data_IF_663968665163
#
_entry.id   IF_663968665163
#
_cell.length_a   1.000
_cell.length_b   1.000
_cell.length_c   1.000
_cell.angle_alpha   90.00
_cell.angle_beta   90.00
_cell.angle_gamma   90.00
#
_symmetry.space_group_name_H-M   'P 1'
#
loop_
_entity.id
_entity.type
_entity.pdbx_description
1 polymer ?
#
# COMPACT_ATOMS: atom_id res chain seq x y z
N UNK A 1 -45.35 -35.69 -40.42
CA UNK A 1 -44.78 -34.87 -41.95
C UNK A 1 -43.54 -35.30 -41.76
N UNK A 2 -42.83 -35.37 -43.33
CA UNK A 2 -41.33 -35.95 -43.85
C UNK A 2 -40.58 -34.79 -43.40
N UNK A 3 -40.04 -35.33 -41.91
CA UNK A 3 -38.77 -34.06 -41.50
C UNK A 3 -37.18 -34.29 -42.27
N UNK A 4 -36.94 -33.07 -42.69
CA UNK A 4 -35.90 -33.24 -43.68
C UNK A 4 -35.29 -33.55 -42.72
N UNK A 5 -33.78 -34.40 -42.49
CA UNK A 5 -32.84 -34.16 -41.47
C UNK A 5 -31.65 -34.21 -42.70
N UNK A 6 -30.53 -32.97 -42.53
CA UNK A 6 -29.07 -33.14 -43.52
C UNK A 6 -29.04 -34.88 -43.79
N UNK A 7 -28.20 -34.98 -44.83
CA UNK A 7 -27.28 -35.66 -44.44
C UNK A 7 -26.16 -36.01 -43.85
N UNK A 8 -25.61 -36.68 -43.29
CA UNK A 8 -24.58 -36.51 -42.31
C UNK A 8 -23.20 -35.97 -42.39
N UNK A 9 -22.66 -35.96 -43.62
CA UNK A 9 -21.52 -35.35 -44.52
C UNK A 9 -21.79 -33.41 -44.07
N UNK A 10 -23.03 -33.38 -43.51
CA UNK A 10 -23.05 -31.83 -43.52
C UNK A 10 -23.77 -31.16 -41.97
N UNK A 11 -23.76 -32.20 -41.50
CA UNK A 11 -24.47 -32.05 -40.07
C UNK A 11 -23.94 -30.75 -39.52
N UNK A 12 -22.31 -30.90 -39.24
CA UNK A 12 -21.46 -30.34 -38.79
C UNK A 12 -21.27 -28.82 -39.18
N UNK A 13 -21.54 -28.72 -40.70
CA UNK A 13 -21.25 -27.38 -41.36
C UNK A 13 -22.30 -26.62 -40.88
N UNK A 14 -23.90 -27.65 -41.06
CA UNK A 14 -24.85 -26.37 -40.54
C UNK A 14 -24.89 -26.24 -39.32
N UNK A 15 -24.38 -27.18 -38.06
CA UNK A 15 -24.04 -27.02 -37.05
C UNK A 15 -23.48 -25.48 -36.59
N UNK A 16 -22.42 -25.78 -37.26
CA UNK A 16 -21.13 -24.08 -36.79
C UNK A 16 -21.92 -22.77 -36.97
N UNK A 17 -22.48 -23.28 -38.50
CA UNK A 17 -23.40 -21.97 -38.91
C UNK A 17 -24.05 -21.30 -37.97
N UNK A 18 -25.01 -22.36 -37.18
CA UNK A 18 -25.93 -21.95 -36.73
C UNK A 18 -25.57 -21.57 -35.08
N UNK A 19 -24.87 -21.83 -34.77
CA UNK A 19 -24.03 -21.83 -33.46
C UNK A 19 -23.18 -20.52 -33.69
N UNK A 20 -22.36 -19.91 -34.99
CA UNK A 20 -21.91 -18.90 -35.19
C UNK A 20 -22.81 -17.63 -35.17
N UNK A 21 -24.26 -18.10 -35.66
CA UNK A 21 -25.41 -17.35 -35.96
C UNK A 21 -26.22 -16.56 -34.54
N UNK A 22 -25.59 -17.86 -33.20
CA UNK A 22 -26.23 -17.44 -31.88
C UNK A 22 -25.22 -16.48 -31.35
N UNK A 23 -23.89 -16.80 -31.56
CA UNK A 23 -23.25 -15.76 -30.79
C UNK A 23 -23.22 -14.65 -31.22
N UNK A 24 -23.03 -14.34 -33.02
CA UNK A 24 -23.06 -13.28 -33.53
C UNK A 24 -24.40 -12.59 -33.96
N UNK A 25 -25.49 -13.01 -33.38
CA UNK A 25 -26.61 -12.19 -33.35
C UNK A 25 -27.76 -12.39 -32.12
N UNK A 26 -27.00 -12.32 -31.17
CA UNK A 26 -27.87 -12.79 -29.36
C UNK A 26 -28.17 -11.96 -28.62
N UNK A 27 -27.94 -10.59 -29.33
CA UNK A 27 -28.71 -9.52 -28.99
C UNK A 27 -29.54 -8.68 -30.19
N UNK A 28 -29.89 -9.73 -30.83
CA UNK A 28 -31.16 -8.68 -31.99
C UNK A 28 -31.81 -9.97 -32.49
N UNK A 29 -32.00 -11.31 -31.94
CA UNK A 29 -32.88 -12.55 -32.02
C UNK A 29 -34.40 -12.48 -31.36
N UNK A 30 -34.36 -11.54 -30.45
CA UNK A 30 -35.26 -11.28 -29.37
C UNK A 30 -36.96 -11.70 -30.31
N UNK A 31 -37.69 -12.18 -29.84
CA UNK A 31 -38.96 -12.32 -30.77
C UNK A 31 -39.01 -13.27 -31.76
N UNK A 32 -37.68 -13.86 -31.92
CA UNK A 32 -37.47 -15.21 -32.99
C UNK A 32 -38.02 -16.52 -32.93
N UNK A 33 -39.58 -16.40 -33.07
CA UNK A 33 -40.31 -17.93 -32.36
C UNK A 33 -40.75 -18.97 -33.75
N UNK A 34 -40.80 -18.50 -35.01
CA UNK A 34 -41.23 -19.07 -36.43
C UNK A 34 -40.21 -20.56 -36.49
N UNK A 35 -39.37 -20.88 -35.84
CA UNK A 35 -39.11 -22.12 -35.99
C UNK A 35 -38.87 -22.71 -34.59
N UNK A 36 -39.18 -24.19 -34.09
CA UNK A 36 -39.32 -24.73 -32.62
C UNK A 36 -38.16 -24.50 -32.40
N UNK A 37 -36.78 -24.21 -32.85
CA UNK A 37 -35.40 -24.74 -32.41
C UNK A 37 -34.99 -23.17 -31.30
N UNK A 38 -35.70 -21.65 -32.16
CA UNK A 38 -35.44 -20.80 -31.20
C UNK A 38 -36.36 -20.02 -30.13
N UNK A 39 -35.84 -20.10 -29.13
CA UNK A 39 -36.45 -19.71 -27.50
C UNK A 39 -37.12 -18.44 -27.69
N UNK A 40 -36.46 -17.32 -28.36
CA UNK A 40 -37.16 -15.84 -28.66
C UNK A 40 -37.01 -15.34 -27.45
N UNK A 41 -35.42 -15.33 -26.69
CA UNK A 41 -34.88 -14.34 -26.19
C UNK A 41 -33.33 -13.82 -26.77
N UNK A 42 -32.79 -12.96 -26.27
CA UNK A 42 -31.49 -12.25 -26.84
C UNK A 42 -30.17 -12.87 -25.55
N UNK A 43 -30.96 -13.76 -24.65
CA UNK A 43 -29.55 -14.47 -24.04
C UNK A 43 -29.41 -15.70 -24.27
N UNK A 44 -30.40 -16.70 -24.91
CA UNK A 44 -30.41 -18.16 -24.73
C UNK A 44 -30.51 -18.39 -26.63
N UNK A 45 -30.61 -17.77 -27.58
CA UNK A 45 -31.44 -17.60 -28.62
C UNK A 45 -31.97 -18.81 -29.24
N UNK A 46 -31.63 -20.20 -28.75
CA UNK A 46 -32.28 -21.75 -29.29
C UNK A 46 -32.44 -22.04 -27.83
N UNK A 47 -33.54 -22.97 -27.85
CA UNK A 47 -33.62 -23.97 -26.53
C UNK A 47 -32.77 -25.00 -26.43
N UNK A 48 -32.80 -25.25 -24.83
CA UNK A 48 -30.67 -26.46 -24.55
C UNK A 48 -30.95 -27.20 -25.35
N UNK A 49 -32.06 -27.92 -25.88
CA UNK A 49 -32.30 -29.24 -26.43
C UNK A 49 -31.90 -29.12 -28.01
N UNK A 50 -32.04 -28.38 -28.73
CA UNK A 50 -30.70 -27.44 -29.90
C UNK A 50 -29.58 -27.24 -29.86
N UNK A 51 -29.99 -26.74 -28.59
CA UNK A 51 -28.45 -26.73 -28.23
C UNK A 51 -27.54 -27.83 -28.43
N UNK A 52 -28.01 -29.22 -27.66
CA UNK A 52 -27.59 -30.13 -27.40
C UNK A 52 -27.07 -31.07 -28.78
N UNK A 53 -28.29 -30.95 -29.79
CA UNK A 53 -28.48 -31.72 -31.02
C UNK A 53 -27.04 -30.91 -31.89
N UNK A 54 -26.90 -29.39 -32.08
CA UNK A 54 -26.11 -28.66 -32.62
C UNK A 54 -24.70 -29.22 -32.31
N UNK A 55 -24.21 -29.12 -31.33
CA UNK A 55 -23.11 -29.92 -30.44
C UNK A 55 -23.25 -31.12 -30.80
N UNK A 56 -23.76 -31.86 -30.82
CA UNK A 56 -23.65 -33.75 -31.51
C UNK A 56 -23.18 -34.00 -32.90
N UNK A 57 -23.73 -33.14 -33.25
CA UNK A 57 -23.72 -32.79 -34.90
C UNK A 57 -22.43 -32.29 -35.35
N UNK A 58 -21.80 -31.08 -34.75
CA UNK A 58 -20.40 -30.58 -34.95
C UNK A 58 -19.43 -31.23 -34.47
N UNK A 59 -19.59 -32.27 -33.35
CA UNK A 59 -18.84 -33.23 -32.87
C UNK A 59 -18.34 -34.95 -32.88
N UNK A 60 -19.60 -34.85 -32.69
CA UNK A 60 -19.65 -36.68 -33.06
C UNK A 60 -20.08 -36.89 -34.70
N UNK A 61 -20.75 -36.34 -35.15
CA UNK A 61 -21.69 -36.47 -36.83
C UNK A 61 -20.33 -36.31 -37.86
N UNK A 62 -19.87 -34.91 -37.86
CA UNK A 62 -19.67 -34.45 -39.25
C UNK A 62 -18.61 -33.10 -38.49
N UNK A 63 -17.22 -33.89 -37.71
CA UNK A 63 -16.62 -32.96 -37.70
C UNK A 63 -15.78 -32.05 -38.52
N UNK A 64 -15.18 -30.68 -38.32
CA UNK A 64 -14.42 -29.73 -39.02
C UNK A 64 -13.01 -30.64 -39.83
N UNK A 65 -13.61 -30.33 -41.54
CA UNK A 65 -12.53 -30.94 -42.80
C UNK A 65 -11.81 -30.36 -43.19
N UNK A 66 -11.38 -30.83 -43.88
CA UNK A 66 -10.41 -29.49 -44.81
C UNK A 66 -11.41 -28.83 -46.20
N UNK A 67 -12.35 -29.61 -46.52
CA UNK A 67 -13.17 -28.56 -47.47
C UNK A 67 -13.85 -27.39 -46.39
N UNK A 68 -14.45 -27.82 -45.21
CA UNK A 68 -14.82 -26.51 -44.45
C UNK A 68 -14.05 -25.55 -44.71
N UNK A 69 -12.72 -26.34 -44.14
CA UNK A 69 -11.63 -25.00 -43.47
C UNK A 69 -11.67 -23.95 -45.18
N UNK A 70 -11.30 -25.09 -45.97
CA UNK A 70 -10.79 -24.11 -47.36
C UNK A 70 -12.04 -23.22 -47.63
N UNK A 71 -13.59 -23.55 -47.29
CA UNK A 71 -14.31 -23.12 -47.52
C UNK A 71 -14.57 -21.75 -46.43
N UNK A 72 -14.23 -21.72 -45.26
CA UNK A 72 -14.18 -20.11 -44.36
C UNK A 72 -13.05 -19.83 -44.48
N UNK A 73 -11.79 -20.32 -45.02
CA UNK A 73 -10.96 -18.95 -45.53
C UNK A 73 -11.52 -18.47 -46.77
N UNK A 74 -11.84 -19.33 -47.86
CA UNK A 74 -12.33 -18.25 -49.17
C UNK A 74 -13.83 -17.13 -48.54
N UNK A 75 -14.43 -17.66 -47.77
CA UNK A 75 -15.66 -16.35 -47.00
C UNK A 75 -14.38 -15.60 -45.85
N UNK A 76 -13.28 -15.86 -45.34
CA UNK A 76 -12.73 -14.44 -44.32
C UNK A 76 -12.21 -13.82 -45.64
N UNK A 77 -11.37 -13.96 -46.89
CA UNK A 77 -10.59 -13.60 -48.00
C UNK A 77 -11.79 -12.31 -48.50
N UNK A 78 -13.20 -12.92 -48.70
CA UNK A 78 -14.13 -11.88 -49.04
C UNK A 78 -14.92 -11.13 -48.08
N UNK A 79 -14.77 -11.30 -47.23
CA UNK A 79 -15.59 -10.60 -46.04
C UNK A 79 -14.99 -10.16 -44.66
N UNK A 80 -13.98 -10.86 -44.75
CA UNK A 80 -13.18 -10.26 -43.80
C UNK A 80 -13.18 -10.77 -42.46
N UNK A 81 -14.18 -11.97 -42.53
CA UNK A 81 -15.06 -12.76 -41.34
C UNK A 81 -15.10 -13.70 -41.52
N UNK A 82 -14.49 -14.85 -40.87
CA UNK A 82 -14.74 -16.43 -41.00
C UNK A 82 -15.79 -16.61 -39.72
N UNK A 83 -15.94 -17.71 -39.85
CA UNK A 83 -16.62 -19.07 -39.01
C UNK A 83 -15.85 -18.96 -37.78
N UNK A 84 -15.84 -18.79 -36.61
CA UNK A 84 -14.80 -19.47 -35.54
C UNK A 84 -14.68 -21.00 -35.17
N UNK A 85 -15.78 -21.23 -35.01
CA UNK A 85 -15.96 -22.54 -34.90
C UNK A 85 -15.44 -23.56 -36.07
N UNK A 86 -15.17 -23.16 -37.29
CA UNK A 86 -14.42 -23.73 -37.78
C UNK A 86 -13.28 -23.90 -37.73
N UNK A 87 -12.56 -22.50 -37.18
CA UNK A 87 -10.78 -22.51 -37.26
C UNK A 87 -10.37 -23.21 -36.01
N UNK A 88 -11.45 -22.89 -35.05
CA UNK A 88 -10.48 -23.49 -33.61
C UNK A 88 -12.97 -24.17 -32.87
N UNK A 89 -12.81 -25.23 -33.60
CA UNK A 89 -14.13 -25.62 -32.74
C UNK A 89 -14.00 -26.41 -31.37
N UNK A 90 -13.20 -26.33 -30.56
CA UNK A 90 -13.04 -26.44 -29.63
C UNK A 90 -14.32 -25.23 -28.67
N UNK A 91 -14.31 -23.98 -29.60
CA UNK A 91 -14.92 -23.15 -28.47
C UNK A 91 -16.32 -23.01 -28.74
N UNK A 92 -16.64 -24.22 -29.47
CA UNK A 92 -18.26 -24.95 -29.16
C UNK A 92 -18.56 -25.28 -27.76
N UNK A 93 -17.75 -26.22 -27.23
CA UNK A 93 -17.76 -26.73 -26.09
C UNK A 93 -17.45 -25.69 -24.73
N UNK A 94 -16.52 -24.84 -24.85
CA UNK A 94 -16.27 -23.87 -23.90
C UNK A 94 -17.76 -22.90 -24.17
N UNK A 95 -18.48 -22.98 -24.58
CA UNK A 95 -19.69 -21.60 -24.93
C UNK A 95 -20.84 -22.09 -24.34
N UNK A 96 -21.36 -23.92 -24.52
CA UNK A 96 -22.50 -24.30 -24.36
C UNK A 96 -21.79 -25.56 -23.68
N UNK A 97 -21.25 -25.92 -23.67
CA UNK A 97 -21.25 -27.32 -22.51
C UNK A 97 -19.80 -26.71 -21.96
N UNK A 98 -19.70 -25.80 -21.27
CA UNK A 98 -18.64 -25.40 -20.19
C UNK A 98 -18.71 -26.60 -18.98
N UNK A 99 -17.57 -27.30 -19.44
CA UNK A 99 -17.18 -28.69 -18.24
C UNK A 99 -17.59 -27.60 -16.69
N UNK A 100 -18.58 -27.58 -15.98
CA UNK A 100 -18.53 -26.77 -15.14
C UNK A 100 -17.24 -27.46 -13.94
N UNK A 101 -16.49 -27.18 -13.99
CA UNK A 101 -15.31 -27.55 -12.57
C UNK A 101 -15.93 -27.05 -11.59
N UNK A 102 -16.04 -28.15 -10.67
CA UNK A 102 -16.76 -28.16 -9.29
C UNK A 102 -15.30 -28.37 -8.42
N UNK A 103 -14.48 -29.17 -8.84
CA UNK A 103 -13.13 -29.32 -8.11
C UNK A 103 -12.55 -28.03 -7.61
N UNK A 104 -12.29 -27.44 -6.57
CA UNK A 104 -11.41 -26.59 -6.41
C UNK A 104 -9.89 -27.36 -5.96
N UNK A 105 -8.59 -26.15 -6.96
CA UNK A 105 -7.19 -26.46 -6.79
C UNK A 105 -6.92 -27.05 -5.05
N UNK A 106 -5.99 -27.30 -5.12
CA UNK A 106 -5.20 -27.63 -4.33
C UNK A 106 -4.55 -26.50 -3.75
N UNK A 107 -4.63 -26.19 -1.76
CA UNK A 107 -3.90 -25.69 -1.28
C UNK A 107 -2.10 -25.11 -1.85
N UNK A 108 -2.03 -23.83 -2.20
CA UNK A 108 -0.90 -23.28 -2.50
C UNK A 108 0.27 -23.76 -1.01
N UNK A 109 1.03 -24.37 -0.93
CA UNK A 109 2.46 -24.64 0.06
C UNK A 109 3.06 -24.03 -0.20
N UNK A 110 4.33 -23.79 0.83
CA UNK A 110 5.46 -23.23 1.06
C UNK A 110 6.06 -21.60 0.75
N UNK A 111 4.74 -21.58 1.70
CA UNK A 111 4.35 -19.66 1.63
C UNK A 111 5.52 -19.55 2.29
N UNK A 112 6.17 -18.36 1.55
CA UNK A 112 7.10 -18.16 2.69
C UNK A 112 7.45 -16.25 2.31
N UNK A 113 7.56 -15.65 3.23
CA UNK A 113 7.44 -13.75 3.27
C UNK A 113 9.13 -13.27 3.50
N UNK A 114 9.89 -13.19 2.93
CA UNK A 114 10.89 -12.34 2.88
C UNK A 114 11.28 -11.44 2.19
N UNK A 115 12.75 -10.92 1.89
CA UNK A 115 13.06 -9.82 1.51
C UNK A 115 12.13 -8.31 2.46
N UNK A 116 11.91 -8.22 3.56
CA UNK A 116 11.29 -7.02 4.26
C UNK A 116 12.20 -6.01 3.82
N UNK A 117 11.22 -4.27 3.57
CA UNK A 117 12.23 -3.48 3.58
C UNK A 117 11.35 -2.73 4.77
N UNK A 118 11.78 -1.37 4.91
CA UNK A 118 10.79 -0.20 5.40
C UNK A 118 9.10 -0.28 5.09
N UNK A 119 8.51 -0.64 4.02
CA UNK A 119 7.38 -0.60 3.04
C UNK A 119 7.05 -1.76 2.16
N UNK A 120 7.67 -2.68 2.46
CA UNK A 120 7.29 -3.74 0.92
C UNK A 120 7.77 -4.91 1.83
N UNK A 121 7.15 -6.16 1.66
CA UNK A 121 7.43 -7.40 2.10
C UNK A 121 7.56 -8.53 0.20
N UNK A 122 8.71 -9.00 0.09
CA UNK A 122 8.01 -10.41 -0.55
C UNK A 122 7.98 -11.24 -0.30
N UNK A 123 6.87 -11.96 -1.37
CA UNK A 123 5.82 -13.31 -1.14
C UNK A 123 6.61 -14.27 -2.18
N UNK A 124 6.50 -15.41 -1.68
CA UNK A 124 6.44 -16.43 -2.87
C UNK A 124 6.01 -18.07 -2.42
N UNK A 125 5.90 -18.95 -3.33
CA UNK A 125 4.73 -19.82 -2.85
C UNK A 125 5.02 -21.21 -3.23
N UNK A 126 4.57 -22.19 -3.50
CA UNK A 126 4.55 -23.40 -4.64
C UNK A 126 3.21 -23.79 -4.83
N UNK A 127 3.70 -23.51 -6.73
CA UNK A 127 2.09 -23.47 -7.44
C UNK A 127 1.15 -24.61 -6.97
N UNK A 128 -0.39 -24.18 -6.76
CA UNK A 128 -1.59 -25.21 -6.99
C UNK A 128 -1.74 -26.10 -7.91
N UNK A 129 -2.17 -27.13 -7.75
CA UNK A 129 -2.93 -28.21 -8.97
C UNK A 129 -4.21 -28.24 -9.29
N UNK A 130 -4.62 -28.62 -9.94
CA UNK A 130 -6.23 -28.70 -10.48
C UNK A 130 -6.63 -29.54 -11.31
N UNK A 131 -7.46 -29.87 -11.63
CA UNK A 131 -7.78 -30.90 -13.01
C UNK A 131 -8.20 -30.11 -14.31
N UNK A 132 -8.70 -28.74 -14.06
CA UNK A 132 -9.14 -28.56 -15.60
C UNK A 132 -7.08 -26.74 -15.37
N UNK A 133 -7.37 -26.24 -14.04
CA UNK A 133 -6.33 -25.19 -13.93
C UNK A 133 -5.98 -24.02 -13.27
N UNK A 134 -5.12 -24.04 -12.75
CA UNK A 134 -4.91 -22.72 -11.72
C UNK A 134 -4.84 -21.34 -12.74
N UNK A 135 -5.40 -20.17 -12.43
CA UNK A 135 -6.17 -19.03 -13.25
C UNK A 135 -4.81 -17.75 -12.28
N UNK A 136 -5.25 -17.66 -10.98
CA UNK A 136 -4.78 -16.49 -10.05
C UNK A 136 -4.49 -17.37 -8.46
N UNK A 137 -4.10 -16.56 -8.22
CA UNK A 137 -3.69 -16.42 -6.46
C UNK A 137 -4.37 -15.26 -5.63
N UNK A 138 -5.30 -15.73 -4.81
CA UNK A 138 -5.74 -14.06 -3.70
C UNK A 138 -4.63 -14.65 -2.35
N UNK A 139 -3.82 -13.73 -2.39
CA UNK A 139 -2.96 -12.96 -1.26
C UNK A 139 -3.59 -12.18 -0.14
N UNK A 140 -4.17 -12.61 0.96
CA UNK A 140 -4.50 -11.99 1.88
C UNK A 140 -3.91 -11.14 3.13
N UNK A 141 -3.99 -10.15 3.23
CA UNK A 141 -2.77 -9.42 4.33
C UNK A 141 -3.39 -9.43 5.51
N UNK A 142 -3.08 -10.42 6.92
CA UNK A 142 -4.04 -10.28 7.94
C UNK A 142 -5.93 -10.00 8.24
N UNK A 143 -5.81 -10.88 6.84
CA UNK A 143 -7.44 -11.22 7.00
C UNK A 143 -8.32 -10.13 6.31
N UNK A 144 -7.30 -8.92 5.76
CA UNK A 144 -8.34 -8.03 4.55
C UNK A 144 -8.27 -8.43 3.61
N UNK A 145 -8.76 -7.16 2.64
CA UNK A 145 -8.91 -7.21 1.53
C UNK A 145 -7.59 -8.33 0.54
N UNK A 146 -8.20 -9.13 -0.63
CA UNK A 146 -6.99 -9.39 -0.90
C UNK A 146 -6.51 -8.93 -2.08
N UNK A 147 -5.24 -9.26 -2.44
CA UNK A 147 -4.12 -8.62 -3.67
C UNK A 147 -4.36 -9.75 -4.94
N UNK A 148 -4.90 -10.11 -5.81
CA UNK A 148 -5.06 -11.23 -6.88
C UNK A 148 -3.11 -10.89 -7.55
N UNK A 149 -2.95 -12.62 -8.44
CA UNK A 149 -1.61 -12.21 -9.15
C UNK A 149 -1.42 -13.75 -10.20
N UNK A 150 -1.31 -13.78 -10.89
CA UNK A 150 -1.05 -14.99 -12.12
C UNK A 150 -0.03 -16.11 -11.63
N UNK A 151 0.86 -15.14 -10.91
CA UNK A 151 2.17 -15.72 -10.24
C UNK A 151 2.45 -16.17 -9.33
N UNK A 152 3.71 -17.31 -9.07
CA UNK A 152 3.27 -17.64 -7.50
C UNK A 152 4.33 -16.74 -7.09
N UNK A 153 4.42 -16.16 -7.45
CA UNK A 153 5.18 -14.37 -6.28
C UNK A 153 4.38 -13.30 -6.70
N UNK A 154 4.86 -11.99 -5.43
CA UNK A 154 4.13 -10.64 -5.47
C UNK A 154 5.19 -10.08 -4.04
N UNK A 155 5.27 -8.77 -4.81
CA UNK A 155 5.69 -8.07 -3.73
C UNK A 155 4.63 -7.14 -3.37
N UNK A 156 4.45 -7.50 -1.48
CA UNK A 156 3.12 -6.64 -1.24
C UNK A 156 4.28 -5.14 -0.86
N UNK A 157 3.63 -4.21 -1.05
CA UNK A 157 3.75 -2.69 -1.05
C UNK A 157 2.77 -2.25 0.14
N UNK A 158 3.19 -0.57 0.78
CA UNK A 158 2.64 0.27 1.41
C UNK A 158 2.29 -0.29 2.30
N UNK A 159 3.30 -1.03 2.90
CA UNK A 159 3.32 -1.53 4.63
C UNK A 159 4.04 -0.33 5.59
N UNK A 160 3.76 -0.55 6.32
CA UNK A 160 4.31 0.76 7.53
C UNK A 160 5.54 -0.10 8.43
N UNK A 161 6.64 0.73 8.28
CA UNK A 161 7.49 0.25 9.10
C UNK A 161 7.72 -0.30 10.32
N UNK A 162 8.39 -1.20 10.65
CA UNK A 162 8.58 -2.14 11.81
C UNK A 162 6.75 -2.69 12.33
N UNK A 163 6.18 -3.23 11.19
CA UNK A 163 5.36 -3.72 11.35
C UNK A 163 5.16 -5.20 11.09
N UNK A 164 4.69 -5.81 11.98
CA UNK A 164 4.38 -7.35 11.95
C UNK A 164 2.84 -7.79 10.92
N UNK A 165 3.83 -8.24 9.45
CA UNK A 165 2.18 -8.44 8.92
C UNK A 165 2.33 -10.12 8.52
N UNK A 166 0.81 -10.83 8.54
CA UNK A 166 0.93 -12.26 8.30
C UNK A 166 0.05 -11.93 7.10
N UNK A 167 0.40 -13.44 6.41
CA UNK A 167 0.17 -13.34 4.94
C UNK A 167 -0.57 -14.80 4.65
N UNK A 168 -1.48 -15.02 4.00
CA UNK A 168 -1.92 -16.59 3.74
C UNK A 168 -2.53 -16.44 2.20
N UNK A 169 -2.54 -17.37 1.39
CA UNK A 169 -2.82 -17.56 -0.13
C UNK A 169 -3.54 -18.49 -0.83
N UNK A 170 -4.50 -18.01 -0.87
CA UNK A 170 -5.95 -18.96 -1.71
C UNK A 170 -5.54 -19.25 -3.39
N UNK A 171 -5.42 -20.14 -4.23
CA UNK A 171 -5.64 -20.37 -5.58
C UNK A 171 -6.68 -20.36 -5.49
N UNK A 172 -7.47 -20.18 -7.17
CA UNK A 172 -8.73 -19.75 -7.98
C UNK A 172 -8.41 -20.63 -9.28
N UNK A 173 -8.96 -21.26 -9.82
CA UNK A 173 -9.66 -21.85 -11.09
C UNK A 173 -10.40 -20.66 -12.44
N UNK A 174 -10.69 -21.14 -13.41
CA UNK A 174 -11.49 -20.63 -14.12
C UNK A 174 -12.78 -20.21 -14.04
N UNK A 175 -13.59 -21.60 -12.81
CA UNK A 175 -14.28 -21.40 -12.62
C UNK A 175 -14.98 -20.84 -11.08
N UNK A 176 -13.94 -20.33 -10.71
CA UNK A 176 -13.68 -19.41 -9.45
C UNK A 176 -14.03 -20.11 -8.28
N UNK A 177 -14.08 -21.21 -8.07
CA UNK A 177 -13.54 -22.72 -7.25
C UNK A 177 -12.42 -21.65 -6.17
N UNK A 178 -12.57 -21.81 -5.41
CA UNK A 178 -11.56 -21.30 -4.14
C UNK A 178 -10.35 -22.80 -3.75
N UNK A 179 -9.34 -22.83 -3.28
CA UNK A 179 -8.70 -23.84 -2.64
C UNK A 179 -8.86 -23.30 -1.25
N UNK A 180 -8.55 -24.31 -0.03
CA UNK A 180 -8.28 -24.28 0.96
C UNK A 180 -7.12 -23.38 1.00
N UNK A 181 -6.64 -22.39 2.56
CA UNK A 181 -5.93 -21.72 2.67
C UNK A 181 -3.93 -22.24 2.21
N UNK A 182 -2.82 -21.86 2.09
CA UNK A 182 -1.97 -21.94 2.52
C UNK A 182 -1.80 -22.04 3.79
N UNK A 183 -0.09 -22.45 4.31
CA UNK A 183 0.66 -21.65 5.72
C UNK A 183 0.37 -20.67 5.77
N UNK A 184 0.31 -19.98 7.03
CA UNK A 184 0.61 -18.77 7.55
C UNK A 184 2.00 -17.91 7.08
N UNK A 185 2.67 -17.16 6.83
CA UNK A 185 3.83 -16.65 6.71
C UNK A 185 3.75 -15.07 7.16
N UNK A 186 4.52 -15.08 8.22
CA UNK A 186 4.83 -13.56 9.03
C UNK A 186 6.14 -12.98 8.85
N UNK A 187 6.35 -11.98 8.42
CA UNK A 187 7.02 -10.90 8.37
C UNK A 187 6.98 -9.95 9.06
N UNK A 188 8.06 -8.86 9.62
CA UNK A 188 8.12 -7.17 10.10
C UNK A 188 8.88 -6.98 9.08
N UNK A 189 8.50 -6.04 8.51
CA UNK A 189 9.14 -4.90 7.68
C UNK A 189 9.92 -4.45 9.17
N UNK A 190 11.31 -3.97 7.92
CA UNK A 190 12.26 -3.13 8.74
C UNK A 190 11.77 -1.85 9.14
N UNK A 191 12.88 -1.81 10.55
CA UNK A 191 12.60 0.02 11.51
C UNK A 191 13.30 0.67 10.09
N UNK A 192 12.73 1.84 10.12
CA UNK A 192 13.27 3.21 9.38
C UNK A 192 11.87 3.93 9.69
N UNK A 193 11.73 5.46 9.43
CA UNK A 193 10.66 5.95 8.25
C UNK A 193 9.94 5.30 7.80
N UNK A 194 8.74 5.95 6.92
CA UNK A 194 8.28 6.05 5.66
C UNK A 194 8.76 6.95 5.02
N UNK A 195 10.21 6.67 4.85
CA UNK A 195 11.01 7.84 4.42
C UNK A 195 10.30 8.59 3.55
N UNK A 196 10.37 10.19 3.40
CA UNK A 196 10.10 11.23 2.15
C UNK A 196 10.51 10.51 1.21
N UNK A 197 10.05 10.51 0.24
CA UNK A 197 10.93 10.47 -1.70
C UNK A 197 11.18 11.58 -1.87
N UNK A 198 10.90 12.40 -0.90
CA UNK A 198 11.38 13.66 -1.12
C UNK A 198 11.80 15.23 -0.55
N UNK A 199 12.50 15.89 -0.56
CA UNK A 199 12.71 17.15 -0.11
C UNK A 199 11.86 17.69 0.66
N UNK A 200 12.34 18.19 1.43
CA UNK A 200 11.41 19.91 2.55
C UNK A 200 11.91 20.92 2.86
N UNK A 201 11.03 21.50 3.35
CA UNK A 201 12.19 22.91 3.58
C UNK A 201 12.01 22.50 5.07
N UNK A 202 13.27 22.91 5.86
CA UNK A 202 13.68 22.43 7.56
C UNK A 202 13.36 23.51 8.14
N UNK A 203 14.17 24.51 7.12
CA UNK A 203 13.72 25.80 8.68
C UNK A 203 13.42 27.33 7.30
N UNK A 204 12.69 28.16 7.68
CA UNK A 204 12.93 29.13 6.91
C UNK A 204 12.97 30.58 7.97
N UNK A 205 13.72 31.73 7.90
CA UNK A 205 14.12 32.51 8.26
C UNK A 205 13.89 34.03 7.80
N UNK A 206 13.39 35.03 8.18
CA UNK A 206 12.72 36.17 7.94
C UNK A 206 13.35 37.25 9.10
N UNK A 207 14.97 37.50 8.66
CA UNK A 207 15.78 37.97 9.99
C UNK A 207 15.65 39.44 10.09
N UNK A 208 16.47 40.25 10.82
CA UNK A 208 16.97 41.50 10.15
C UNK A 208 17.35 42.16 9.26
N UNK A 209 17.32 42.97 8.39
CA UNK A 209 17.80 43.46 6.99
C UNK A 209 17.71 42.48 6.26
N UNK A 210 18.97 42.45 5.58
CA UNK A 210 19.00 40.85 4.68
C UNK A 210 19.29 39.72 5.56
N UNK A 211 19.06 39.44 6.68
CA UNK A 211 19.35 38.33 6.81
C UNK A 211 18.15 37.23 6.76
N UNK A 212 18.40 36.32 5.38
CA UNK A 212 17.35 35.40 5.20
C UNK A 212 17.93 33.90 4.65
N UNK A 213 16.99 33.51 5.12
CA UNK A 213 17.48 31.83 4.89
C UNK A 213 16.70 30.58 4.29
N UNK A 214 16.84 29.65 4.20
CA UNK A 214 16.27 28.76 3.64
C UNK A 214 16.63 27.14 3.76
N UNK A 215 16.63 26.41 4.70
CA UNK A 215 17.08 25.23 4.88
C UNK A 215 16.25 23.98 4.24
N UNK A 216 16.98 23.11 3.29
CA UNK A 216 16.13 22.12 2.82
C UNK A 216 16.72 20.66 3.54
N UNK A 217 15.91 19.58 4.27
CA UNK A 217 16.08 18.54 4.56
C UNK A 217 16.20 17.31 3.70
N UNK A 218 17.14 16.53 3.63
CA UNK A 218 17.04 15.34 2.97
C UNK A 218 16.75 14.05 4.08
N UNK A 219 15.47 13.59 4.22
CA UNK A 219 15.59 12.08 4.57
C UNK A 219 14.97 11.03 3.82
N UNK A 220 15.18 10.80 2.89
CA UNK A 220 15.06 10.27 1.71
C UNK A 220 16.19 8.98 1.67
N UNK A 221 16.69 8.86 2.41
CA UNK A 221 17.51 7.13 2.30
C UNK A 221 18.36 6.97 1.37
N UNK A 222 18.77 8.40 0.85
CA UNK A 222 19.68 8.39 -0.50
C UNK A 222 20.36 10.14 -0.61
N UNK A 223 21.11 9.84 -1.41
CA UNK A 223 22.23 11.61 -2.06
C UNK A 223 21.22 11.75 -2.87
N UNK A 224 20.61 13.07 -2.77
CA UNK A 224 19.72 13.74 -3.66
C UNK A 224 20.10 14.76 -4.33
N UNK A 225 20.54 14.99 -5.62
CA UNK A 225 21.21 15.42 -6.51
C UNK A 225 20.09 17.03 -6.81
N UNK A 226 20.50 18.13 -6.29
CA UNK A 226 19.70 19.30 -6.20
C UNK A 226 19.32 20.14 -7.82
N UNK A 227 19.74 19.66 -9.10
CA UNK A 227 19.47 20.18 -10.29
C UNK A 227 18.57 19.67 -10.87
N UNK A 228 17.64 18.96 -10.41
CA UNK A 228 16.03 19.13 -10.75
C UNK A 228 15.01 20.16 -9.59
N UNK A 229 15.74 21.09 -8.41
CA UNK A 229 15.25 21.51 -7.71
C UNK A 229 15.65 22.74 -7.89
N UNK A 230 13.90 24.14 -7.73
CA UNK A 230 14.39 25.30 -7.59
C UNK A 230 13.19 25.45 -6.28
N UNK A 231 13.93 26.61 -5.59
CA UNK A 231 12.74 27.84 -5.12
C UNK A 231 12.59 29.02 -5.48
N UNK A 232 11.22 29.28 -5.24
CA UNK A 232 10.79 30.15 -5.78
C UNK A 232 9.69 31.33 -4.55
N UNK A 233 9.45 32.28 -4.60
CA UNK A 233 8.89 33.27 -3.37
C UNK A 233 7.37 33.74 -4.24
N UNK A 234 6.20 34.04 -3.00
CA UNK A 234 4.71 34.51 -4.04
C UNK A 234 4.81 35.71 -2.95
N UNK A 235 5.65 37.01 -4.45
CA UNK A 235 5.37 38.43 -4.14
C UNK A 235 4.16 38.62 -3.30
N UNK A 236 4.37 39.36 -2.01
CA UNK A 236 2.79 39.73 -1.32
C UNK A 236 1.95 38.97 -1.49
N UNK A 237 2.59 37.51 -1.35
CA UNK A 237 1.43 36.64 -1.57
C UNK A 237 0.08 36.94 -2.68
N UNK A 238 0.65 37.29 -3.65
CA UNK A 238 0.00 37.46 -4.33
C UNK A 238 -0.71 36.25 -5.68
N UNK A 239 -0.58 35.21 -5.32
CA UNK A 239 -0.60 33.96 -5.93
C UNK A 239 0.31 33.47 -7.45
N UNK A 240 0.98 34.46 -7.53
CA UNK A 240 1.94 34.08 -8.86
C UNK A 240 3.41 33.58 -8.11
N UNK A 241 4.22 32.74 -7.95
CA UNK A 241 5.77 32.79 -8.03
C UNK A 241 6.36 33.91 -9.13
N UNK A 242 7.42 33.99 -7.94
CA UNK A 242 8.16 35.21 -8.76
C UNK A 242 8.96 34.07 -9.34
N UNK A 243 10.78 35.02 -9.54
CA UNK A 243 11.64 34.36 -10.23
C UNK A 243 12.63 33.22 -9.47
N UNK A 244 12.48 32.01 -9.97
CA UNK A 244 12.98 30.88 -9.46
C UNK A 244 14.73 31.03 -9.03
N UNK A 245 14.97 30.42 -7.76
CA UNK A 245 16.58 30.24 -7.96
C UNK A 245 16.89 28.65 -8.28
N UNK A 246 17.50 28.12 -9.06
CA UNK A 246 17.96 26.79 -9.58
C UNK A 246 18.98 26.55 -8.39
N UNK A 247 18.58 25.24 -7.72
CA UNK A 247 19.18 24.79 -6.39
C UNK A 247 20.62 23.79 -7.06
N UNK A 248 21.55 24.11 -6.29
CA UNK A 248 23.17 23.58 -6.70
C UNK A 248 23.98 22.35 -5.49
N UNK A 249 24.58 21.15 -5.96
CA UNK A 249 25.03 20.32 -5.53
C UNK A 249 24.02 19.48 -5.31
N UNK A 250 24.51 18.60 -4.25
CA UNK A 250 23.39 17.30 -3.70
C UNK A 250 23.62 17.35 -2.34
N UNK A 251 22.42 16.60 -1.50
CA UNK A 251 22.32 16.92 0.18
C UNK A 251 22.37 15.27 -0.09
N UNK A 252 23.23 14.38 1.03
CA UNK A 252 23.25 13.17 1.61
C UNK A 252 22.02 12.89 2.46
N UNK A 253 21.74 11.51 2.76
CA UNK A 253 20.66 11.21 3.47
C UNK A 253 21.18 11.76 4.66
N UNK A 254 20.01 12.15 5.67
CA UNK A 254 20.33 12.78 6.76
C UNK A 254 21.15 14.23 7.26
N UNK A 255 21.50 15.06 5.68
CA UNK A 255 21.76 16.53 5.57
C UNK A 255 21.23 17.10 5.10
N UNK A 256 21.55 18.56 5.00
CA UNK A 256 20.36 20.05 4.90
C UNK A 256 21.33 20.59 4.18
N UNK A 257 20.81 21.39 3.33
CA UNK A 257 21.37 21.94 2.57
C UNK A 257 21.03 23.72 2.26
N UNK A 258 21.57 24.71 3.26
CA UNK A 258 21.19 26.04 3.26
C UNK A 258 21.54 26.58 2.42
N UNK A 259 20.43 27.60 1.95
CA UNK A 259 20.45 28.74 0.92
C UNK A 259 20.13 30.14 1.98
N UNK A 260 21.07 31.08 1.79
CA UNK A 260 21.53 32.47 2.43
C UNK A 260 21.07 33.33 1.63
N UNK A 261 20.83 34.65 1.77
CA UNK A 261 21.33 35.99 0.91
C UNK A 261 22.74 36.23 1.03
N UNK A 262 23.24 36.28 -0.05
CA UNK A 262 24.91 36.70 -0.08
C UNK A 262 25.14 37.85 0.58
N UNK A 263 24.41 38.65 0.67
CA UNK A 263 24.66 40.46 1.58
C UNK A 263 24.13 40.01 3.09
N UNK A 264 23.78 38.70 3.66
CA UNK A 264 23.22 38.78 4.93
C UNK A 264 24.68 38.97 5.95
N UNK A 265 24.45 38.79 7.25
CA UNK A 265 25.38 38.98 7.86
C UNK A 265 26.66 37.63 8.43
N UNK A 266 27.28 37.73 8.47
CA UNK A 266 28.73 36.48 8.77
C UNK A 266 27.98 35.81 9.16
N UNK A 267 27.00 35.45 10.34
CA UNK A 267 26.69 34.26 11.21
C UNK A 267 25.36 33.58 9.80
N UNK A 268 24.95 33.93 9.05
CA UNK A 268 23.81 33.17 8.24
C UNK A 268 24.82 33.01 6.93
N UNK A 269 25.65 33.94 6.37
CA UNK A 269 26.65 33.49 5.11
C UNK A 269 27.74 32.22 6.02
N UNK A 270 28.26 32.09 6.94
CA UNK A 270 29.06 31.09 7.34
C UNK A 270 28.85 29.79 6.85
N UNK A 271 27.52 29.61 7.18
CA UNK A 271 26.75 28.03 7.13
C UNK A 271 26.19 27.54 6.08
N UNK A 272 25.96 28.60 5.11
CA UNK A 272 25.94 28.60 3.41
C UNK A 272 25.94 27.50 2.80
N UNK A 273 25.86 26.89 2.08
CA UNK A 273 26.17 25.71 1.14
C UNK A 273 25.85 26.55 0.01
N UNK A 274 24.57 27.52 -0.22
CA UNK A 274 24.49 28.75 -2.01
C UNK A 274 23.88 29.83 -0.75
N UNK A 275 24.99 30.75 -1.90
CA UNK A 275 24.40 32.32 -1.50
C UNK A 275 24.01 32.30 -2.69
N UNK A 276 22.67 33.39 -2.57
CA UNK A 276 21.78 34.12 -3.86
C UNK A 276 21.60 35.31 -3.52
N UNK A 277 21.52 36.80 -4.20
CA UNK A 277 20.37 37.71 -4.02
C UNK A 277 19.60 37.85 -5.10
N UNK A 278 19.29 36.41 -5.61
CA UNK A 278 18.21 37.24 -6.74
C UNK A 278 16.89 36.79 -5.95
N UNK A 279 15.90 37.07 -6.86
CA UNK A 279 14.41 37.15 -6.34
C UNK A 279 13.99 36.31 -5.55
N UNK A 280 13.71 34.96 -5.60
CA UNK A 280 13.63 34.00 -4.51
C UNK A 280 14.36 34.41 -3.16
N UNK A 281 15.55 34.82 -3.08
CA UNK A 281 15.37 35.31 -1.55
C UNK A 281 15.56 36.53 -1.14
N UNK A 282 14.78 37.01 -1.98
CA UNK A 282 14.36 38.10 -1.50
C UNK A 282 13.30 38.41 -0.84
N UNK A 283 12.66 37.69 -0.25
CA UNK A 283 11.12 37.26 0.55
C UNK A 283 11.55 38.29 1.97
N UNK A 284 10.46 38.41 1.77
CA UNK A 284 10.09 39.15 3.44
C UNK A 284 8.67 38.69 4.53
N UNK A 285 8.49 39.00 5.30
CA UNK A 285 6.89 38.67 6.54
C UNK A 285 5.56 38.18 5.58
N UNK A 286 5.38 38.78 4.57
CA UNK A 286 4.22 38.57 3.18
C UNK A 286 4.84 37.46 2.30
N UNK A 287 5.87 37.27 2.08
CA UNK A 287 6.26 36.48 0.72
C UNK A 287 6.63 34.71 0.85
N UNK A 288 5.04 33.70 0.60
CA UNK A 288 5.70 32.80 0.93
C UNK A 288 6.74 32.06 0.16
N UNK A 289 7.31 30.89 0.61
CA UNK A 289 8.43 30.53 -0.43
C UNK A 289 8.57 29.05 -0.37
N UNK A 290 7.63 28.25 -2.08
CA UNK A 290 7.62 27.21 -2.43
C UNK A 290 9.55 26.01 -2.95
N UNK A 291 9.08 25.40 -2.50
CA UNK A 291 10.17 23.95 -3.14
C UNK A 291 9.67 23.32 -4.39
N UNK A 292 9.96 23.04 -5.18
CA UNK A 292 9.74 22.69 -6.43
C UNK A 292 10.35 21.68 -6.52
N UNK A 293 10.19 20.76 -7.75
CA UNK A 293 11.02 19.46 -8.29
C UNK A 293 10.13 19.60 -9.57
N UNK A 294 11.44 19.60 -10.70
CA UNK A 294 11.00 19.75 -12.06
C UNK A 294 9.85 21.24 -12.49
N UNK A 295 9.66 21.87 -11.71
CA UNK A 295 8.63 22.86 -11.76
C UNK A 295 7.84 22.85 -11.29
N UNK A 296 7.52 21.58 -10.38
CA UNK A 296 6.28 20.90 -9.47
C UNK A 296 6.54 21.41 -7.95
N UNK A 297 5.46 22.21 -7.66
CA UNK A 297 5.52 22.44 -5.96
C UNK A 297 5.36 21.35 -5.22
N UNK A 298 6.41 20.94 -4.40
CA UNK A 298 6.42 20.04 -3.11
C UNK A 298 6.59 20.24 -1.82
N UNK A 299 6.79 20.84 -1.78
CA UNK A 299 6.48 21.99 -0.16
C UNK A 299 6.51 23.74 0.06
N UNK A 300 5.63 23.83 0.81
CA UNK A 300 5.67 25.30 1.09
C UNK A 300 6.10 25.79 2.55
N UNK A 301 6.70 27.29 2.58
CA UNK A 301 6.06 28.06 3.67
C UNK A 301 5.30 28.71 3.37
N UNK A 302 4.43 29.38 4.18
CA UNK A 302 3.29 30.31 4.07
C UNK A 302 2.32 30.00 3.22
N UNK A 303 1.20 30.58 3.40
CA UNK A 303 -0.47 30.36 1.92
C UNK A 303 -0.02 31.24 1.14
N UNK A 304 0.10 29.87 -0.05
CA UNK A 304 0.22 31.00 -1.66
C UNK A 304 -1.24 31.74 -1.66
N UNK A 305 -1.04 32.96 -2.28
CA UNK A 305 -2.32 33.64 -3.19
C UNK A 305 -3.16 34.19 -1.60
N UNK A 306 -2.29 34.20 -0.33
CA UNK A 306 -2.96 34.29 1.08
C UNK A 306 -2.73 35.43 1.85
N UNK A 307 -3.00 35.64 3.49
CA UNK A 307 -2.84 36.24 3.99
C UNK A 307 -1.58 35.61 4.84
N UNK A 308 -0.64 36.72 4.63
CA UNK A 308 1.06 36.41 5.70
C UNK A 308 1.82 37.38 6.45
N UNK A 309 2.27 36.84 7.39
CA UNK A 309 2.94 37.80 8.30
C UNK A 309 4.05 37.21 9.12
N UNK A 310 5.08 37.12 8.65
CA UNK A 310 6.40 35.88 8.95
C UNK A 310 7.47 36.94 9.46
N UNK A 311 7.35 38.09 10.14
CA UNK A 311 8.13 39.69 9.75
C UNK A 311 8.88 39.17 11.12
N UNK A 312 10.20 39.38 10.71
CA UNK A 312 11.20 39.40 11.77
C UNK A 312 11.26 37.91 12.94
N UNK A 313 11.40 36.55 12.19
CA UNK A 313 10.82 35.69 12.50
C UNK A 313 11.65 34.12 12.45
N UNK A 314 11.95 33.15 12.93
CA UNK A 314 12.67 32.54 12.76
C UNK A 314 11.56 30.74 13.06
N UNK A 315 11.38 29.96 11.66
CA UNK A 315 10.82 29.18 11.90
C UNK A 315 11.17 27.80 11.72
N UNK A 316 10.82 26.82 12.82
CA UNK A 316 12.04 25.74 12.76
C UNK A 316 10.64 24.65 12.40
N UNK A 317 10.59 23.40 11.07
CA UNK A 317 9.57 22.61 10.99
C UNK A 317 10.22 21.65 11.88
N UNK A 318 8.93 21.20 13.02
CA UNK A 318 9.06 19.88 14.23
C UNK A 318 9.37 18.63 13.45
N UNK A 319 10.23 18.22 14.64
CA UNK A 319 11.10 16.41 13.64
C UNK A 319 10.10 15.60 13.97
N UNK A 320 8.77 15.82 14.02
CA UNK A 320 7.95 14.82 14.09
C UNK A 320 6.94 14.97 12.06
N UNK A 321 7.43 16.36 11.96
CA UNK A 321 7.26 16.12 9.97
C UNK A 321 8.11 15.69 9.40
N UNK A 322 7.86 14.64 8.98
CA UNK A 322 8.36 13.43 7.66
C UNK A 322 8.46 13.84 6.67
N UNK A 323 8.10 15.07 6.23
CA UNK A 323 7.86 15.08 4.34
C UNK A 323 7.28 16.52 4.51
N UNK A 324 7.49 16.88 3.40
CA UNK A 324 6.73 18.26 2.49
C UNK A 324 5.17 18.27 2.25
N UNK A 325 4.80 19.23 2.17
CA UNK A 325 3.27 19.78 2.54
C UNK A 325 3.29 21.00 1.28
N UNK A 326 2.31 20.31 0.21
CA UNK A 326 1.86 21.42 -0.33
C UNK A 326 0.96 22.93 0.41
N UNK A 327 0.21 22.22 1.46
CA UNK A 327 -0.78 22.72 2.42
C UNK A 327 0.31 23.42 3.86
N UNK A 328 -0.08 24.76 4.02
CA UNK A 328 0.92 25.32 5.26
C UNK A 328 -0.29 25.24 6.31
N UNK A 329 0.35 24.53 7.29
CA UNK A 329 -0.19 24.31 8.59
C UNK A 329 1.32 24.92 9.56
N UNK A 330 1.15 25.96 10.03
CA UNK A 330 2.05 27.25 11.23
C UNK A 330 2.00 26.11 12.37
N UNK A 331 0.62 25.77 12.62
CA UNK A 331 0.80 25.48 14.29
C UNK A 331 1.21 23.79 14.35
N UNK A 332 0.93 23.48 13.72
CA UNK A 332 1.17 21.46 13.51
C UNK A 332 2.50 21.22 12.91
N UNK A 333 3.09 22.07 12.17
CA UNK A 333 4.32 21.42 11.28
C UNK A 333 5.71 22.54 11.88
N UNK A 334 5.53 23.60 12.56
CA UNK A 334 6.51 24.77 12.84
C UNK A 334 6.71 24.96 14.31
N UNK A 335 7.83 24.64 14.44
CA UNK A 335 8.19 26.06 15.88
C UNK A 335 8.69 27.31 15.74
N UNK A 336 8.18 28.03 16.32
CA UNK A 336 8.74 29.83 16.09
C UNK A 336 9.11 30.29 17.18
N UNK A 337 10.59 30.60 16.75
CA UNK A 337 11.52 31.32 17.65
C UNK A 337 11.71 33.05 16.68
N UNK A 338 12.64 33.92 18.05
CA UNK A 338 12.88 35.41 17.90
C UNK A 338 13.57 35.74 16.51
N UNK A 339 13.81 36.60 15.83
CA UNK A 339 14.89 36.94 15.10
C UNK A 339 16.20 36.53 15.28
N UNK A 340 16.97 36.51 14.07
CA UNK A 340 17.73 36.06 13.88
C UNK A 340 18.64 35.29 14.83
N UNK A 341 17.97 34.04 15.28
CA UNK A 341 18.81 32.91 16.18
C UNK A 341 18.78 32.04 14.33
N UNK A 342 19.72 31.52 14.80
CA UNK A 342 20.52 30.42 13.64
C UNK A 342 21.48 29.24 14.15
N UNK A 343 21.14 29.14 15.28
CA UNK A 343 22.15 28.12 16.33
C UNK A 343 21.96 26.75 15.99
N UNK A 344 20.70 26.33 15.02
CA UNK A 344 20.64 25.10 14.67
C UNK A 344 20.68 24.99 13.15
N UNK A 345 20.58 26.31 12.28
CA UNK A 345 20.64 26.37 11.07
C UNK A 345 21.96 25.77 10.23
N UNK A 346 21.93 24.92 9.19
CA UNK A 346 22.96 23.57 8.96
C UNK A 346 22.46 22.41 9.54
N UNK A 347 21.50 21.79 10.17
CA UNK A 347 21.33 20.92 11.03
C UNK A 347 19.35 20.54 11.09
N UNK A 348 19.68 19.36 10.66
CA UNK A 348 17.97 19.10 11.26
C UNK A 348 17.59 18.09 11.19
N UNK A 349 16.87 17.41 12.75
CA UNK A 349 16.48 16.06 12.84
C UNK A 349 15.22 16.44 12.91
N UNK A 350 14.39 14.28 12.07
CA UNK A 350 13.43 13.88 12.69
C UNK A 350 13.29 12.83 13.78
N UNK A 351 12.14 12.95 14.56
CA UNK A 351 11.62 11.69 15.11
C UNK A 351 11.89 10.29 14.11
N UNK A 352 13.03 9.34 14.82
CA UNK A 352 13.21 8.54 14.43
C UNK A 352 11.63 7.98 15.67
N UNK A 353 11.15 7.14 14.78
CA UNK A 353 9.74 6.54 15.09
C UNK A 353 9.77 5.41 16.35
N UNK A 354 10.41 5.79 17.09
CA UNK A 354 10.19 5.78 18.69
C UNK A 354 8.66 6.13 18.29
N UNK A 355 7.92 5.03 18.70
CA UNK A 355 6.48 5.22 18.85
C UNK A 355 6.85 5.05 20.65
N UNK A 356 6.94 6.74 20.82
CA UNK A 356 7.01 6.94 21.94
C UNK A 356 5.70 6.20 22.47
N UNK A 357 5.82 4.83 22.90
CA UNK A 357 4.90 3.83 23.79
C UNK A 357 5.12 5.05 25.15
N UNK A 358 4.37 5.75 24.93
CA UNK A 358 4.12 6.45 26.59
C UNK A 358 4.21 5.82 27.39
N UNK A 359 5.56 5.80 28.56
CA UNK A 359 5.94 5.30 29.59
C UNK A 359 4.87 5.94 30.41
N UNK A 360 3.51 5.34 30.23
CA UNK A 360 2.54 5.02 31.47
C UNK A 360 3.36 4.67 31.95
N UNK A 361 3.58 4.79 33.40
CA UNK A 361 4.49 4.47 34.43
C UNK A 361 3.32 3.66 34.87
N UNK A 362 3.48 1.99 34.65
CA UNK A 362 2.82 1.23 34.88
C UNK A 362 2.70 1.52 36.77
N UNK A 363 2.27 1.56 36.84
CA UNK A 363 1.49 2.03 38.74
C UNK A 363 1.43 0.18 39.16
N UNK A 364 1.88 0.07 40.22
CA UNK A 364 1.42 -0.92 41.32
C UNK A 364 0.74 -0.25 42.99
N UNK A 365 -0.39 -0.59 43.18
CA UNK A 365 -1.13 -0.14 44.51
C UNK A 365 -1.71 -1.04 44.98
N UNK A 366 -1.93 -1.49 46.66
CA UNK A 366 -1.01 -1.03 47.60
C UNK A 366 0.30 -0.97 47.37
N UNK A 367 1.25 -0.28 47.60
CA UNK A 367 2.65 -0.95 47.57
C UNK A 367 3.41 -0.20 48.25
N UNK A 368 4.19 -0.12 49.90
CA UNK A 368 3.93 -1.38 50.16
C UNK A 368 2.35 -1.70 50.15
N UNK A 369 2.18 -3.41 49.96
CA UNK A 369 1.01 -4.09 50.10
C UNK A 369 0.81 -5.27 51.12
N UNK A 370 -0.26 -4.97 51.86
CA UNK A 370 -0.39 -5.53 53.25
C UNK A 370 -1.56 -6.70 52.88
N UNK A 371 -2.14 -6.69 51.86
CA UNK A 371 -3.81 -7.54 51.81
C UNK A 371 -3.03 -8.89 49.88
N UNK A 372 -4.20 -9.38 50.44
CA UNK A 372 -3.38 -10.57 49.06
C UNK A 372 -3.85 -10.35 47.80
N UNK A 373 -4.35 -8.88 47.52
CA UNK A 373 -3.73 -8.85 46.26
C UNK A 373 -3.59 -6.67 46.08
N UNK A 374 -2.66 -6.82 44.66
CA UNK A 374 -2.27 -5.51 44.36
C UNK A 374 -3.06 -5.15 42.99
N UNK A 375 -3.31 -3.64 42.70
CA UNK A 375 -3.62 -3.54 41.31
C UNK A 375 -2.80 -3.12 40.45
N UNK A 376 -2.79 -3.07 39.10
CA UNK A 376 -1.82 -2.53 38.34
C UNK A 376 -2.65 -1.31 37.89
N UNK A 377 -2.69 -0.32 37.36
CA UNK A 377 -2.92 0.86 36.72
C UNK A 377 -3.49 0.96 35.65
N UNK A 378 -3.66 -0.54 34.95
CA UNK A 378 -4.44 -0.81 33.46
C UNK A 378 -5.09 -2.24 33.86
N UNK A 379 -6.61 -1.50 33.62
CA UNK A 379 -7.44 -2.54 33.56
C UNK A 379 -7.70 -3.90 32.52
N UNK A 380 -6.60 -4.31 32.19
CA UNK A 380 -6.56 -5.37 31.15
C UNK A 380 -5.61 -6.46 31.64
N UNK A 381 -5.64 -7.55 31.45
CA UNK A 381 -4.91 -8.76 31.35
C UNK A 381 -3.56 -9.00 30.91
N UNK A 382 -2.45 -9.17 31.65
CA UNK A 382 -1.19 -9.04 31.19
C UNK A 382 -0.57 -9.96 32.28
N UNK A 383 0.77 -10.61 31.39
CA UNK A 383 1.45 -11.25 32.00
C UNK A 383 2.21 -11.24 32.91
N UNK A 384 2.64 -11.44 34.24
CA UNK A 384 3.46 -11.24 34.92
C UNK A 384 4.90 -12.20 35.69
N UNK A 385 6.03 -11.85 36.40
CA UNK A 385 6.51 -12.86 37.14
C UNK A 385 7.29 -11.81 38.12
N UNK A 386 7.18 -12.95 39.17
CA UNK A 386 7.96 -12.10 40.74
C UNK A 386 9.04 -12.89 40.74
N UNK A 387 9.90 -11.87 40.95
CA UNK A 387 11.33 -12.42 41.45
C UNK A 387 11.58 -12.21 43.01
N UNK A 388 12.30 -12.57 43.46
CA UNK A 388 12.85 -12.42 44.44
C UNK A 388 14.14 -11.76 44.46
N UNK A 389 14.68 -10.70 45.50
CA UNK A 389 16.02 -9.68 45.32
C UNK A 389 17.50 -10.89 44.61
N UNK A 390 17.05 -12.36 44.49
CA UNK A 390 18.40 -13.06 43.97
C UNK A 390 17.96 -13.37 42.89
N UNK A 391 16.76 -12.66 42.10
CA UNK A 391 16.55 -13.04 40.60
C UNK A 391 15.99 -14.17 40.45
N UNK A 392 15.80 -15.09 41.50
CA UNK A 392 14.47 -16.47 41.16
C UNK A 392 13.27 -16.16 41.25
N UNK A 393 12.51 -16.40 39.96
CA UNK A 393 10.96 -16.41 40.13
C UNK A 393 10.61 -17.21 41.58
N UNK A 394 9.60 -16.62 42.09
CA UNK A 394 8.78 -16.88 42.99
C UNK A 394 7.32 -17.48 42.83
N UNK A 395 6.39 -16.47 41.76
CA UNK A 395 5.60 -17.38 40.90
C UNK A 395 5.37 -16.22 39.74
N UNK A 396 4.30 -16.79 39.16
CA UNK A 396 4.12 -16.02 37.45
C UNK A 396 2.70 -16.56 37.34
N UNK A 397 2.08 -15.28 36.14
CA UNK A 397 0.58 -15.95 36.00
C UNK A 397 -0.10 -14.73 35.13
N UNK A 398 -1.24 -14.60 35.20
CA UNK A 398 -1.86 -13.23 34.40
C UNK A 398 -2.54 -12.87 35.76
N UNK A 399 -2.85 -11.15 35.37
CA UNK A 399 -3.45 -10.57 36.12
C UNK A 399 -5.16 -10.57 35.15
N UNK A 400 -5.54 -10.39 36.30
CA UNK A 400 -7.58 -10.34 36.11
C UNK A 400 -8.09 -8.98 36.44
N UNK A 401 -8.60 -8.36 35.18
CA UNK A 401 -8.77 -7.35 35.28
C UNK A 401 -7.95 -6.11 36.57
N UNK A 402 -6.54 -5.95 35.81
CA UNK A 402 -6.04 -5.23 36.81
C UNK A 402 -5.41 -5.42 38.07
N UNK A 403 -6.19 -6.72 38.39
CA UNK A 403 -5.46 -6.86 39.73
C UNK A 403 -4.40 -8.78 39.67
N UNK A 404 -3.40 -8.62 40.87
CA UNK A 404 -2.65 -9.70 40.86
C UNK A 404 -3.37 -10.24 42.00
N UNK A 405 -3.29 -11.71 42.45
CA UNK A 405 -3.21 -12.00 43.92
C UNK A 405 -1.50 -12.49 44.33
N UNK A 406 -1.19 -12.14 45.37
CA UNK A 406 -0.02 -11.96 45.75
C UNK A 406 0.10 -12.44 47.55
N UNK A 407 -1.24 -13.49 47.66
CA UNK A 407 -1.54 -13.92 49.19
C UNK A 407 -0.21 -15.51 49.29
N UNK A 408 0.23 -15.74 48.09
CA UNK A 408 1.43 -16.99 48.46
C UNK A 408 2.96 -16.23 48.69
N UNK A 409 3.39 -14.88 48.42
CA UNK A 409 4.35 -14.06 49.18
C UNK A 409 4.17 -14.07 50.40
N UNK A 410 5.42 -13.82 51.28
CA UNK A 410 5.91 -13.71 52.60
C UNK A 410 6.10 -12.91 52.50
N UNK A 411 6.66 -11.98 53.61
CA UNK A 411 6.61 -10.17 53.98
C UNK A 411 7.99 -10.49 53.49
N UNK A 412 8.75 -9.37 52.48
CA UNK A 412 9.73 -9.09 51.78
C UNK A 412 9.64 -8.24 50.40
N UNK A 413 10.90 -8.13 50.02
CA UNK A 413 11.04 -7.14 49.02
C UNK A 413 11.03 -8.27 48.20
N UNK A 414 10.49 -7.73 46.35
CA UNK A 414 10.28 -8.48 45.44
C UNK A 414 10.31 -7.79 44.11
N UNK A 415 10.54 -7.66 42.81
CA UNK A 415 10.94 -7.40 41.74
C UNK A 415 9.80 -7.96 40.96
N UNK A 416 8.78 -7.51 40.58
CA UNK A 416 7.46 -7.51 39.68
C UNK A 416 7.57 -6.95 38.40
N UNK A 417 7.72 -8.04 37.14
CA UNK A 417 7.82 -7.83 36.04
C UNK A 417 6.81 -7.91 35.13
N UNK A 418 6.00 -7.09 34.19
CA UNK A 418 5.03 -7.27 33.20
C UNK A 418 5.35 -7.26 31.79
N UNK A 419 4.69 -7.92 31.40
CA UNK A 419 5.25 -8.64 29.87
C UNK A 419 3.88 -7.93 29.27
N UNK A 420 4.18 -6.61 28.37
CA UNK A 420 2.63 -6.31 28.06
C UNK A 420 3.29 -5.70 26.22
N UNK A 421 2.47 -6.38 25.01
CA UNK A 421 3.08 -6.09 24.10
C UNK A 421 4.64 -6.75 24.16
N UNK A 422 5.14 -5.20 23.34
CA UNK A 422 6.63 -6.39 23.50
C UNK A 422 7.80 -5.11 24.58
N UNK A 423 7.20 -4.31 25.55
CA UNK A 423 7.52 -4.04 26.89
C UNK A 423 7.42 -4.94 27.84
N UNK A 424 8.99 -4.84 28.96
CA UNK A 424 9.02 -5.45 29.71
C UNK A 424 9.48 -4.39 31.50
N UNK A 425 8.28 -4.40 31.85
CA UNK A 425 8.43 -3.09 32.83
C UNK A 425 8.72 -3.87 34.21
N UNK A 426 9.36 -3.33 34.92
CA UNK A 426 9.91 -4.29 36.23
C UNK A 426 9.74 -2.94 37.23
N UNK A 427 9.23 -3.45 38.38
CA UNK A 427 8.84 -2.22 39.47
C UNK A 427 9.28 -3.48 40.74
N UNK A 428 9.60 -2.71 41.65
CA UNK A 428 9.57 -2.98 43.06
C UNK A 428 8.37 -2.68 43.82
N UNK A 429 8.05 -4.66 44.26
CA UNK A 429 7.19 -4.80 45.37
C UNK A 429 7.79 -4.85 46.43
N UNK A 430 6.63 -4.17 47.38
CA UNK A 430 6.92 -4.29 48.66
C UNK A 430 5.57 -5.38 49.65
N UNK A 431 6.02 -6.35 49.89
CA UNK A 431 5.03 -6.87 50.97
C UNK A 431 5.65 -7.12 52.12
N UNK A 432 4.32 -6.53 53.08
CA UNK A 432 4.38 -6.21 54.63
C UNK A 432 4.10 -7.70 55.35
#
# INVERSE_FOLDING_TARGET
GLMFEPIDEFKGDIARALLYFAVRYEDTVDGYTSFDMFNGTNDEVFYPWAITLLLDWHYNVDPVDQRERDRNQAAYAFQNNANPFVDHPEYADMIWNPTVDSDPPTAPTNLLASNPTVSTIDLSWTASSDNIGVTSYDVYRDGGNPVSTSNTSITITGLSPNTEYCFTVFARDAALNTSPSSNIACETTEQGSTTTNELFISEYIEGSSNNKAIEIANFTGNTVSLSSYTIARDVNSNGTWGASLQLTGSIANMDVHVITRGDASGSFTAVADQLSSGDAMSFNGNDPVGLFKNGTLIDIFGTFGGSNDYTNETYRRKPSVAGPSTAFDLSGEWDVFSTDIVDDLGSHSQLLSIVDAQRSELLIYPNPASGSNINIGIQKTIDYKIYNVLGSVVTSGKSNNGKINIESLKPGVYLIQFNYNYLTVSKKLIRN
#
